data_IF_090871312376
#
_entry.id   IF_090871312376
#
_cell.length_a   1.000
_cell.length_b   1.000
_cell.length_c   1.000
_cell.angle_alpha   90.00
_cell.angle_beta   90.00
_cell.angle_gamma   90.00
#
_symmetry.space_group_name_H-M   'P 1'
#
loop_
_entity.id
_entity.type
_entity.pdbx_description
1 polymer ?
#
# COMPACT_ATOMS: atom_id res chain seq x y z
N UNK A 1 1.61 16.75 -21.38
CA UNK A 1 0.66 15.57 -22.03
C UNK A 1 -0.23 15.20 -21.12
N UNK A 2 -1.26 14.73 -21.27
CA UNK A 2 -2.93 14.23 -20.48
C UNK A 2 -2.21 12.60 -20.71
N UNK A 3 -2.54 12.02 -19.44
CA UNK A 3 -2.29 10.53 -19.34
C UNK A 3 -3.63 9.78 -18.94
N UNK A 4 -3.49 8.83 -19.23
CA UNK A 4 -4.94 7.85 -18.20
C UNK A 4 -4.07 6.58 -17.64
N UNK A 5 -4.47 5.64 -16.65
CA UNK A 5 -3.87 5.01 -16.47
C UNK A 5 -4.63 3.84 -15.74
N UNK A 6 -4.83 2.97 -14.82
CA UNK A 6 -5.98 1.61 -14.24
C UNK A 6 -5.19 1.22 -12.96
N UNK A 7 -5.89 1.91 -11.84
CA UNK A 7 -5.50 0.98 -10.59
C UNK A 7 -6.21 -0.31 -10.33
N UNK A 8 -5.13 -1.31 -10.53
CA UNK A 8 -5.36 -2.82 -10.38
C UNK A 8 -4.53 -3.20 -9.33
N UNK A 9 -4.85 -4.17 -8.11
CA UNK A 9 -3.59 -4.23 -6.98
C UNK A 9 -3.44 -6.09 -7.82
N UNK A 10 -2.01 -6.09 -7.53
CA UNK A 10 -1.56 -7.13 -8.38
C UNK A 10 -1.85 -8.14 -6.90
N UNK A 11 -2.19 -8.52 -5.62
CA UNK A 11 -3.49 -9.38 -5.40
C UNK A 11 -4.56 -9.89 -6.29
N UNK A 12 -4.82 -8.68 -7.43
CA UNK A 12 -6.08 -9.04 -7.41
C UNK A 12 -6.35 -9.43 -9.36
N UNK A 13 -4.75 -9.43 -9.58
CA UNK A 13 -4.18 -9.92 -10.95
C UNK A 13 -4.95 -11.66 -11.10
N UNK A 14 -5.57 -12.19 -11.87
CA UNK A 14 -6.06 -13.72 -12.22
C UNK A 14 -4.27 -14.52 -12.01
N UNK A 15 -4.61 -15.70 -11.10
CA UNK A 15 -3.90 -16.44 -10.50
C UNK A 15 -4.48 -17.84 -10.64
N UNK A 16 -3.51 -19.13 -10.87
CA UNK A 16 -3.90 -20.70 -10.33
C UNK A 16 -4.08 -20.69 -8.44
N UNK A 17 -3.27 -19.44 -8.27
CA UNK A 17 -2.30 -19.72 -7.34
C UNK A 17 -3.10 -18.99 -5.84
N UNK A 18 -4.13 -18.84 -5.48
CA UNK A 18 -4.91 -18.41 -4.81
C UNK A 18 -4.84 -16.61 -4.49
N UNK A 19 -3.89 -15.96 -5.43
CA UNK A 19 -3.63 -14.87 -5.33
C UNK A 19 -2.93 -14.43 -6.44
N UNK A 20 -3.49 -13.15 -6.80
CA UNK A 20 -2.19 -12.53 -7.92
C UNK A 20 -0.95 -12.60 -7.84
N UNK A 21 0.26 -12.24 -8.98
CA UNK A 21 1.40 -12.77 -8.82
C UNK A 21 2.15 -11.94 -9.92
N UNK A 22 3.57 -11.83 -10.06
CA UNK A 22 4.22 -10.98 -10.68
C UNK A 22 4.81 -12.03 -11.92
N UNK A 23 4.36 -12.60 -12.14
CA UNK A 23 4.03 -13.76 -13.22
C UNK A 23 3.51 -13.47 -14.68
N UNK A 24 3.27 -14.34 -15.79
CA UNK A 24 2.93 -14.38 -16.76
C UNK A 24 1.53 -13.08 -16.76
N UNK A 25 0.46 -13.38 -15.92
CA UNK A 25 -0.56 -12.37 -15.64
C UNK A 25 -0.38 -10.83 -15.79
N UNK A 26 0.29 -10.98 -14.76
CA UNK A 26 0.96 -9.39 -14.61
C UNK A 26 1.23 -8.98 -16.12
N UNK A 27 2.14 -9.30 -16.71
CA UNK A 27 2.42 -9.08 -18.06
C UNK A 27 1.78 -9.07 -19.39
N UNK A 28 0.78 -9.83 -19.28
CA UNK A 28 0.04 -9.53 -20.01
C UNK A 28 -1.39 -8.45 -19.59
N UNK A 29 -1.43 -8.29 -18.36
CA UNK A 29 -1.76 -6.67 -17.94
C UNK A 29 -1.38 -5.65 -18.49
N UNK A 30 0.59 -5.80 -18.13
CA UNK A 30 1.25 -5.11 -19.13
C UNK A 30 0.73 -4.57 -20.63
N UNK A 31 0.40 -5.75 -21.04
CA UNK A 31 0.45 -5.94 -22.71
C UNK A 31 -0.60 -4.95 -22.80
N UNK A 32 -2.00 -6.03 -21.45
CA UNK A 32 -2.88 -4.58 -22.20
C UNK A 32 -2.92 -3.08 -22.05
N UNK A 33 -2.48 -2.90 -20.72
CA UNK A 33 -2.12 -1.41 -20.59
C UNK A 33 -1.75 -0.58 -21.49
N UNK A 34 -0.44 -1.44 -22.20
CA UNK A 34 0.11 -0.71 -23.81
C UNK A 34 -0.74 -0.46 -25.02
N UNK A 35 -1.19 -1.45 -25.16
CA UNK A 35 -1.98 -1.84 -26.00
C UNK A 35 -3.55 -1.08 -26.36
N UNK A 36 -4.29 -0.53 -24.98
CA UNK A 36 -5.27 -0.06 -24.58
C UNK A 36 -4.72 1.88 -24.91
N UNK A 37 -3.50 1.81 -24.88
CA UNK A 37 -3.01 3.15 -24.90
C UNK A 37 -2.59 3.93 -23.39
N UNK A 38 -2.83 2.94 -22.33
CA UNK A 38 -2.58 3.56 -21.28
C UNK A 38 -1.30 4.18 -20.80
N UNK A 39 -0.84 4.76 -20.12
CA UNK A 39 0.42 5.43 -19.25
C UNK A 39 0.94 4.94 -18.36
N UNK A 40 -0.07 4.42 -17.01
CA UNK A 40 0.66 4.37 -16.34
C UNK A 40 -0.65 2.96 -15.59
N UNK A 41 0.05 2.25 -14.63
CA UNK A 41 -0.36 1.10 -13.64
C UNK A 41 -0.52 1.47 -12.16
N UNK A 42 -1.29 1.67 -11.94
CA UNK A 42 -1.54 2.17 -10.25
C UNK A 42 -2.05 0.86 -9.34
N UNK A 43 -1.14 0.49 -8.18
CA UNK A 43 -1.08 -1.09 -7.61
C UNK A 43 -1.33 -0.41 -5.99
N UNK A 44 -1.79 -0.87 -5.02
CA UNK A 44 -1.97 -0.79 -4.06
C UNK A 44 -0.49 -1.24 -3.32
N UNK A 45 0.44 -1.01 -2.16
CA UNK A 45 1.17 -1.64 -1.21
C UNK A 45 1.80 -2.88 -1.37
N UNK A 46 2.96 -2.74 -1.80
CA UNK A 46 3.22 -4.26 -1.99
C UNK A 46 3.76 -5.13 -0.56
N UNK A 47 3.68 -3.91 0.18
CA UNK A 47 4.62 -4.77 1.24
C UNK A 47 4.21 -5.98 1.85
N UNK A 48 4.51 -6.72 3.07
CA UNK A 48 3.82 -8.18 3.82
C UNK A 48 2.68 -7.60 4.59
N UNK A 49 1.25 -8.08 4.08
CA UNK A 49 0.04 -8.03 5.19
C UNK A 49 0.29 -8.93 6.07
N UNK A 50 0.10 -7.98 7.48
CA UNK A 50 -0.24 -8.41 8.65
C UNK A 50 -1.58 -8.84 9.21
N UNK A 51 -2.09 -8.98 10.60
CA UNK A 51 -3.12 -9.64 10.45
C UNK A 51 -4.18 -7.94 10.10
N UNK A 52 -5.49 -9.11 9.46
CA UNK A 52 -6.54 -8.53 8.76
C UNK A 52 -5.87 -7.84 7.26
N UNK A 53 -5.15 -8.45 6.79
CA UNK A 53 -5.23 -8.83 5.28
C UNK A 53 -4.42 -7.08 4.62
N UNK A 54 -4.41 -6.27 5.42
CA UNK A 54 -4.73 -5.04 4.79
C UNK A 54 -3.22 -4.89 4.23
N UNK A 55 -2.92 -3.85 2.87
CA UNK A 55 -1.95 -3.42 2.73
C UNK A 55 -1.22 -2.90 3.42
N UNK A 56 -2.23 -1.65 3.60
CA UNK A 56 -1.67 -0.69 4.80
C UNK A 56 -1.44 -0.74 6.05
N UNK A 57 -1.35 -1.79 6.56
CA UNK A 57 -0.64 -2.78 7.71
C UNK A 57 0.39 -3.76 7.79
N UNK A 58 1.38 -3.07 7.34
CA UNK A 58 2.98 -4.47 7.36
C UNK A 58 3.58 -4.35 8.24
N UNK A 59 4.00 -5.45 8.19
CA UNK A 59 5.38 -5.88 9.02
C UNK A 59 6.62 -4.99 8.94
N UNK A 60 6.59 -4.14 7.94
CA UNK A 60 7.64 -3.38 7.15
C UNK A 60 7.61 -2.97 6.04
N UNK A 61 7.64 -1.47 5.82
CA UNK A 61 7.98 -0.45 4.81
C UNK A 61 8.88 -0.60 4.02
N UNK A 62 9.79 -1.48 3.61
CA UNK A 62 10.99 -1.96 2.89
C UNK A 62 10.49 -3.15 2.19
N UNK A 63 10.11 -4.39 2.97
CA UNK A 63 10.25 -5.72 2.58
C UNK A 63 8.91 -6.10 1.26
N UNK A 64 9.02 -6.77 0.59
CA UNK A 64 8.11 -7.29 -0.48
C UNK A 64 7.05 -8.34 0.11
N UNK A 65 5.66 -8.49 -0.67
CA UNK A 65 4.42 -9.50 -0.29
C UNK A 65 5.31 -10.52 -0.52
N UNK A 66 5.35 -11.57 -0.13
CA UNK A 66 6.44 -13.27 -0.55
C UNK A 66 5.32 -13.63 -1.60
N UNK A 67 3.36 -13.49 -1.09
CA UNK A 67 2.25 -13.87 -1.49
C UNK A 67 2.41 -13.54 -3.39
N UNK A 68 3.30 -12.65 -3.38
CA UNK A 68 3.27 -12.04 -5.02
C UNK A 68 4.57 -12.31 -6.07
N UNK A 69 4.85 -13.61 -5.14
CA UNK A 69 6.16 -14.38 -5.97
C UNK A 69 5.59 -15.20 -6.67
N UNK A 70 5.79 -15.51 -8.18
CA UNK A 70 5.13 -16.04 -9.15
C UNK A 70 5.72 -17.71 -9.21
N UNK A 71 4.65 -18.78 -8.80
CA UNK A 71 5.82 -20.02 -8.80
C UNK A 71 6.42 -20.74 -9.84
N UNK A 72 5.44 -20.46 -11.19
CA UNK A 72 6.01 -21.40 -12.35
C UNK A 72 6.75 -20.44 -12.74
N UNK A 73 7.43 -19.25 -12.55
CA UNK A 73 8.87 -18.42 -12.48
C UNK A 73 9.81 -18.96 -11.92
N UNK A 74 9.71 -19.43 -10.36
CA UNK A 74 10.60 -20.15 -9.43
C UNK A 74 10.57 -22.00 -10.07
N UNK A 75 9.38 -22.17 -10.87
CA UNK A 75 9.63 -23.35 -11.39
C UNK A 75 10.77 -23.59 -12.61
N UNK A 76 10.69 -22.17 -13.65
CA UNK A 76 11.54 -22.39 -14.84
C UNK A 76 12.62 -22.06 -14.60
N UNK A 77 13.06 -21.30 -13.36
CA UNK A 77 14.85 -20.95 -12.46
C UNK A 77 14.63 -22.68 -12.19
N UNK A 78 14.46 -23.53 -11.83
CA UNK A 78 14.79 -24.60 -10.66
C UNK A 78 14.85 -25.12 -9.87
N UNK A 79 14.14 -24.19 -9.28
CA UNK A 79 13.89 -23.85 -7.65
C UNK A 79 12.59 -24.59 -7.24
N UNK A 80 11.47 -24.91 -7.95
CA UNK A 80 10.62 -25.32 -7.49
C UNK A 80 10.51 -26.58 -8.78
N UNK A 81 9.83 -27.66 -8.08
CA UNK A 81 9.04 -28.60 -9.70
C UNK A 81 7.85 -28.59 -9.53
N UNK A 82 6.76 -28.60 -10.49
CA UNK A 82 5.37 -28.46 -11.12
C UNK A 82 4.20 -29.20 -9.87
N UNK A 83 4.81 -30.99 -9.46
CA UNK A 83 4.26 -31.87 -8.60
C UNK A 83 4.85 -31.26 -6.97
N UNK A 84 4.96 -29.69 -6.86
CA UNK A 84 5.30 -29.30 -5.69
C UNK A 84 4.05 -28.33 -5.15
N UNK A 85 4.04 -27.67 -6.56
CA UNK A 85 2.86 -26.91 -5.97
C UNK A 85 1.51 -26.58 -6.85
N UNK A 86 1.35 -27.29 -7.75
CA UNK A 86 0.43 -27.00 -8.76
C UNK A 86 -1.05 -27.93 -8.66
N UNK A 87 -0.60 -28.77 -7.19
CA UNK A 87 -1.54 -29.27 -7.07
C UNK A 87 -2.02 -29.08 -5.78
N UNK A 88 -1.81 -28.04 -5.29
CA UNK A 88 -2.40 -27.29 -3.82
C UNK A 88 -3.65 -26.56 -3.86
N UNK A 89 -4.76 -26.92 -3.21
CA UNK A 89 -5.60 -26.80 -3.19
C UNK A 89 -5.70 -25.50 -2.54
N UNK A 90 -6.10 -23.99 -3.04
CA UNK A 90 -5.11 -22.92 -2.38
C UNK A 90 -6.93 -22.23 -1.75
N UNK A 91 -8.03 -23.12 -1.36
CA UNK A 91 -9.27 -22.76 -1.09
C UNK A 91 -9.60 -21.18 -1.48
N UNK A 92 -9.80 -20.87 -2.39
CA UNK A 92 -9.91 -19.59 -3.09
C UNK A 92 -10.98 -19.81 -4.27
N UNK A 93 -12.07 -18.86 -4.11
CA UNK A 93 -12.53 -19.05 -5.56
C UNK A 93 -12.03 -18.03 -6.45
N UNK A 94 -12.19 -18.15 -7.90
CA UNK A 94 -11.87 -17.27 -8.99
C UNK A 94 -11.99 -15.57 -8.67
N UNK A 95 -12.93 -15.49 -7.74
CA UNK A 95 -12.79 -13.75 -7.81
C UNK A 95 -12.65 -13.48 -6.11
N UNK A 96 -11.78 -14.54 -5.55
CA UNK A 96 -11.85 -14.17 -3.96
C UNK A 96 -10.31 -14.52 -3.40
N UNK A 97 -9.52 -13.94 -2.58
CA UNK A 97 -8.67 -14.26 -2.30
C UNK A 97 -9.28 -15.08 -0.70
N UNK A 98 -8.36 -15.97 -0.31
CA UNK A 98 -8.50 -16.87 0.92
C UNK A 98 -7.21 -16.93 1.72
N UNK A 99 -6.91 -15.62 2.66
CA UNK A 99 -5.44 -15.23 3.09
C UNK A 99 -5.03 -16.49 3.96
N UNK A 100 -5.83 -17.01 4.66
CA UNK A 100 -5.60 -17.78 5.68
C UNK A 100 -5.23 -19.68 5.12
N UNK A 101 -5.58 -20.14 4.02
CA UNK A 101 -5.30 -20.76 2.60
C UNK A 101 -3.53 -20.30 2.40
N UNK A 102 -3.57 -19.38 2.31
CA UNK A 102 -2.10 -18.83 1.90
C UNK A 102 -0.95 -18.24 3.23
N UNK A 103 -1.71 -18.17 4.19
CA UNK A 103 -0.22 -18.14 5.25
C UNK A 103 0.04 -19.29 5.63
N UNK A 104 -1.10 -20.62 5.53
CA UNK A 104 -0.48 -21.78 5.65
C UNK A 104 0.17 -22.67 4.72
N UNK A 105 -0.08 -22.38 3.47
CA UNK A 105 0.47 -23.31 2.45
C UNK A 105 1.51 -22.63 1.68
N UNK A 106 1.31 -21.34 1.47
CA UNK A 106 2.35 -20.68 0.35
C UNK A 106 3.87 -20.54 1.35
N UNK A 107 4.20 -20.61 2.73
CA UNK A 107 5.56 -20.34 3.08
C UNK A 107 6.34 -21.57 2.83
N UNK A 108 5.78 -22.91 2.80
CA UNK A 108 5.88 -24.30 2.56
C UNK A 108 6.62 -24.08 1.71
N UNK A 109 6.18 -24.02 0.68
CA UNK A 109 6.90 -23.92 -1.25
C UNK A 109 7.75 -22.85 -1.00
N UNK A 110 7.61 -21.53 -0.65
CA UNK A 110 8.67 -20.77 -0.73
C UNK A 110 9.68 -21.58 0.34
N UNK A 111 9.77 -22.07 1.28
CA UNK A 111 11.00 -22.80 2.20
C UNK A 111 11.79 -23.75 1.14
N UNK A 112 10.42 -24.79 0.45
CA UNK A 112 11.85 -25.38 -0.74
C UNK A 112 11.92 -24.77 -1.61
N UNK A 113 11.65 -23.79 -2.08
CA UNK A 113 12.26 -22.78 -3.43
C UNK A 113 14.03 -22.22 -2.28
N UNK A 114 13.59 -21.61 -1.42
CA UNK A 114 14.47 -20.65 -0.90
C UNK A 114 15.71 -21.71 -0.43
N UNK A 115 15.71 -22.91 0.29
CA UNK A 115 16.85 -23.89 0.45
C UNK A 115 17.32 -24.64 -1.11
N UNK A 116 17.07 -24.73 -2.03
CA UNK A 116 17.83 -24.91 -3.15
C UNK A 116 18.24 -23.61 -3.64
N UNK A 117 17.70 -22.28 -3.64
CA UNK A 117 18.46 -21.08 -4.29
C UNK A 117 19.54 -21.02 -2.51
N UNK A 118 19.43 -21.32 -1.80
CA UNK A 118 20.61 -21.02 -0.69
C UNK A 118 21.70 -22.56 -0.87
N UNK A 119 21.34 -23.25 -1.44
CA UNK A 119 22.18 -24.78 -1.45
C UNK A 119 23.38 -23.99 -2.56
N UNK A 120 23.34 -23.44 -3.68
CA UNK A 120 23.16 -22.99 -4.51
C UNK A 120 23.38 -21.09 -4.94
N UNK A 121 23.44 -20.45 -4.18
CA UNK A 121 22.90 -19.21 -4.09
C UNK A 121 23.74 -18.22 -5.75
N UNK A 122 22.85 -17.32 -6.37
CA UNK A 122 23.11 -17.01 -7.42
C UNK A 122 24.10 -15.84 -7.73
N UNK A 123 24.72 -15.70 -8.32
CA UNK A 123 26.68 -14.24 -8.03
C UNK A 123 26.03 -13.23 -7.46
N UNK A 124 24.50 -12.60 -7.76
CA UNK A 124 24.09 -11.81 -7.39
C UNK A 124 23.05 -11.78 -5.86
N UNK A 125 23.02 -12.71 -5.49
CA UNK A 125 22.06 -13.09 -4.36
C UNK A 125 22.99 -12.39 -2.99
N UNK A 126 24.66 -11.98 -3.02
CA UNK A 126 25.14 -11.56 -1.84
C UNK A 126 25.19 -9.50 -2.44
N UNK A 127 25.23 -9.73 -3.52
CA UNK A 127 25.14 -7.91 -3.91
C UNK A 127 23.70 -7.47 -3.32
N UNK A 128 22.82 -8.58 -3.89
CA UNK A 128 21.54 -7.59 -2.76
C UNK A 128 21.42 -7.79 -1.46
N UNK A 129 21.79 -8.66 -0.72
CA UNK A 129 21.80 -8.73 0.58
C UNK A 129 22.50 -7.64 1.24
N UNK A 130 24.16 -6.93 0.60
CA UNK A 130 25.04 -6.22 0.82
C UNK A 130 23.88 -4.40 0.54
N UNK A 131 23.16 -4.52 -0.77
CA UNK A 131 22.56 -3.32 -0.63
C UNK A 131 21.51 -3.11 0.15
N UNK A 132 21.16 -4.13 0.55
CA UNK A 132 20.04 -4.00 1.59
C UNK A 132 20.00 -4.03 2.96
N UNK A 133 21.17 -4.11 3.41
CA UNK A 133 21.88 -4.07 4.72
C UNK A 133 21.41 -3.02 5.56
N UNK A 134 20.66 -1.90 5.21
CA UNK A 134 20.16 -1.11 6.10
C UNK A 134 18.70 -1.54 6.48
N UNK A 135 17.76 -2.62 6.12
CA UNK A 135 16.76 -3.38 6.37
C UNK A 135 16.75 -4.10 6.50
N UNK A 136 17.50 -5.21 5.57
CA UNK A 136 16.88 -6.53 5.74
C UNK A 136 17.68 -7.50 6.52
N UNK A 137 18.89 -6.94 7.33
CA UNK A 137 19.43 -8.10 8.57
C UNK A 137 18.23 -8.05 9.70
N UNK A 138 17.45 -6.87 9.93
CA UNK A 138 16.42 -6.69 10.95
C UNK A 138 15.37 -7.13 10.69
N UNK A 139 14.83 -6.95 9.19
CA UNK A 139 13.51 -7.85 8.84
C UNK A 139 13.78 -9.09 8.97
N UNK A 140 14.56 -9.66 8.40
CA UNK A 140 14.99 -10.96 8.34
C UNK A 140 15.21 -11.90 10.00
N UNK A 141 15.15 -10.79 11.03
CA UNK A 141 15.72 -11.45 12.34
C UNK A 141 14.27 -11.40 13.11
N UNK A 142 13.39 -10.00 12.68
CA UNK A 142 12.39 -9.71 12.95
C UNK A 142 11.33 -10.78 12.91
N UNK A 143 11.07 -11.28 11.68
CA UNK A 143 10.58 -12.30 10.98
C UNK A 143 10.75 -13.66 11.41
N UNK A 144 11.67 -14.05 11.52
CA UNK A 144 12.30 -15.27 12.56
C UNK A 144 11.92 -15.50 13.98
N UNK A 145 11.78 -13.89 14.59
CA UNK A 145 11.48 -14.46 15.86
C UNK A 145 9.66 -14.49 16.23
N UNK A 146 9.20 -13.73 14.89
CA UNK A 146 7.94 -13.74 14.94
C UNK A 146 7.31 -15.49 14.67
N UNK A 147 8.00 -16.17 13.46
CA UNK A 147 7.80 -17.04 13.21
C UNK A 147 7.84 -18.18 15.10
N UNK A 148 8.97 -18.29 15.65
CA UNK A 148 9.47 -18.54 16.71
C UNK A 148 8.26 -18.44 17.69
N UNK A 149 7.35 -16.75 18.02
CA UNK A 149 6.94 -16.70 18.78
C UNK A 149 5.26 -17.07 18.72
N UNK A 150 5.02 -18.10 17.53
CA UNK A 150 3.63 -18.32 16.78
C UNK A 150 3.01 -17.39 16.17
N UNK A 151 3.56 -15.97 15.73
CA UNK A 151 2.75 -14.95 14.91
C UNK A 151 3.18 -13.67 15.97
N UNK A 152 2.80 -13.78 17.15
CA UNK A 152 3.12 -12.72 18.42
C UNK A 152 3.40 -11.37 18.17
N UNK A 153 2.47 -10.38 18.32
CA UNK A 153 3.06 -8.59 18.57
C UNK A 153 4.54 -9.01 19.17
N UNK A 154 5.53 -8.46 18.25
CA UNK A 154 6.76 -7.95 19.31
C UNK A 154 6.80 -7.62 20.58
N UNK A 155 5.76 -6.65 20.85
CA UNK A 155 6.05 -6.38 22.45
C UNK A 155 5.10 -7.46 23.25
N UNK A 156 5.29 -8.35 22.82
CA UNK A 156 4.58 -9.67 23.82
C UNK A 156 6.26 -10.76 23.91
N UNK A 157 7.50 -10.31 23.67
CA UNK A 157 8.71 -11.17 23.16
C UNK A 157 8.94 -10.71 24.51
N UNK A 158 9.92 -11.76 24.60
CA UNK A 158 10.52 -11.55 26.19
C UNK A 158 11.90 -9.91 26.46
N UNK A 159 11.81 -9.72 27.41
CA UNK A 159 12.12 -7.87 28.04
C UNK A 159 13.33 -7.89 26.67
N UNK A 160 14.63 -8.68 26.96
CA UNK A 160 15.47 -8.07 26.10
C UNK A 160 15.40 -8.20 24.31
N UNK A 161 14.47 -9.04 24.32
CA UNK A 161 14.30 -8.85 22.68
C UNK A 161 13.54 -7.67 22.38
N UNK A 162 12.51 -7.75 23.23
CA UNK A 162 11.36 -6.35 23.11
C UNK A 162 12.38 -5.35 23.11
N UNK A 163 13.37 -4.90 23.95
CA UNK A 163 14.38 -3.80 23.93
C UNK A 163 15.20 -4.03 23.52
N UNK A 164 16.00 -5.30 22.51
CA UNK A 164 16.70 -5.16 21.06
C UNK A 164 18.00 -5.22 21.93
N UNK A 165 18.27 -5.72 23.38
CA UNK A 165 19.36 -5.79 24.16
C UNK A 165 20.64 -6.71 22.87
N UNK A 166 21.91 -6.34 23.34
CA UNK A 166 22.83 -6.97 21.80
C UNK A 166 23.18 -8.16 22.27
N UNK A 167 22.84 -8.66 23.62
CA UNK A 167 23.31 -10.02 23.53
C UNK A 167 22.05 -11.30 23.28
N UNK A 168 21.18 -11.04 23.58
CA UNK A 168 19.53 -11.34 23.25
C UNK A 168 19.82 -11.28 21.47
N UNK A 169 20.24 -10.26 20.72
CA UNK A 169 20.12 -10.05 19.66
C UNK A 169 21.40 -10.98 19.45
N UNK A 170 22.75 -11.24 19.79
CA UNK A 170 23.36 -11.70 18.85
C UNK A 170 22.77 -13.47 18.96
N UNK A 171 22.34 -13.65 20.72
CA UNK A 171 21.84 -15.02 20.63
C UNK A 171 20.75 -15.47 20.00
N UNK A 172 19.69 -14.78 19.05
CA UNK A 172 18.93 -15.05 18.31
C UNK A 172 19.14 -14.96 17.11
N UNK A 173 20.10 -14.34 16.51
CA UNK A 173 21.00 -14.78 15.01
C UNK A 173 21.42 -16.00 14.87
N UNK A 174 21.90 -16.43 15.99
CA UNK A 174 22.86 -17.92 16.15
C UNK A 174 21.57 -18.73 16.10
N UNK A 175 20.73 -18.58 16.74
CA UNK A 175 19.42 -19.97 17.13
C UNK A 175 18.66 -19.77 15.83
N UNK A 176 18.38 -18.58 15.43
CA UNK A 176 17.16 -18.56 14.14
C UNK A 176 18.22 -18.45 12.77
N UNK A 177 19.22 -18.75 12.76
CA UNK A 177 20.09 -18.40 11.72
C UNK A 177 19.50 -18.82 10.26
N UNK A 178 18.86 -19.99 10.56
CA UNK A 178 18.07 -20.91 9.14
C UNK A 178 17.19 -20.01 8.83
N UNK A 179 15.94 -19.44 9.45
CA UNK A 179 14.94 -18.98 9.21
C UNK A 179 15.40 -17.40 9.03
N UNK A 180 16.41 -17.00 9.37
CA UNK A 180 17.44 -15.73 8.84
C UNK A 180 17.77 -15.53 7.34
N UNK A 181 18.10 -16.26 7.29
CA UNK A 181 18.43 -17.15 5.71
C UNK A 181 17.09 -17.24 4.69
N UNK A 182 16.22 -18.31 5.04
CA UNK A 182 15.04 -18.19 4.62
C UNK A 182 14.32 -17.04 4.14
N UNK A 183 13.91 -16.16 5.19
CA UNK A 183 13.69 -14.44 4.86
C UNK A 183 14.53 -13.66 4.41
N UNK A 184 15.78 -13.73 4.37
CA UNK A 184 16.54 -13.04 3.49
C UNK A 184 16.24 -13.54 2.08
N UNK A 185 15.91 -14.73 1.40
CA UNK A 185 16.57 -15.29 0.53
C UNK A 185 14.93 -15.51 -0.53
N UNK A 186 13.34 -14.74 0.52
CA UNK A 186 12.32 -14.82 0.42
C UNK A 186 12.00 -13.48 -0.55
N UNK A 187 12.86 -12.20 0.32
CA UNK A 187 13.04 -10.43 -0.60
C UNK A 187 13.93 -11.04 -1.26
N UNK A 188 14.98 -11.93 -1.72
CA UNK A 188 15.79 -11.47 -2.96
C UNK A 188 15.17 -12.09 -4.26
N UNK A 189 14.00 -13.47 -3.76
CA UNK A 189 13.59 -14.10 -4.57
C UNK A 189 11.87 -12.69 -5.28
N UNK A 190 11.67 -11.92 -4.09
CA UNK A 190 10.30 -10.95 -4.74
C UNK A 190 11.39 -10.15 -5.17
N UNK A 191 12.18 -9.48 -5.23
CA UNK A 191 12.94 -8.16 -5.53
C UNK A 191 13.05 -8.24 -7.02
N UNK A 192 13.80 -9.52 -7.32
CA UNK A 192 14.07 -10.08 -8.77
C UNK A 192 13.32 -10.12 -9.59
N UNK A 193 11.86 -10.61 -9.28
CA UNK A 193 10.65 -10.77 -10.16
C UNK A 193 9.82 -9.29 -10.35
N UNK A 194 10.21 -8.28 -9.14
CA UNK A 194 9.29 -7.38 -8.97
C UNK A 194 9.98 -6.37 -9.96
N UNK A 195 11.48 -6.25 -10.02
CA UNK A 195 12.50 -5.44 -10.88
C UNK A 195 12.32 -6.31 -12.76
N UNK A 196 12.19 -7.11 -12.54
CA UNK A 196 11.90 -8.05 -13.55
C UNK A 196 10.16 -7.67 -14.32
N UNK A 197 9.19 -7.85 -13.54
CA UNK A 197 8.27 -6.66 -13.68
C UNK A 197 8.04 -5.42 -14.24
N UNK A 198 8.75 -4.95 -13.53
CA UNK A 198 9.15 -3.22 -13.26
C UNK A 198 9.76 -2.81 -14.90
N UNK A 199 10.72 -3.46 -14.96
CA UNK A 199 11.39 -3.29 -16.30
C UNK A 199 10.68 -3.41 -17.34
N UNK A 200 9.83 -4.90 -17.39
CA UNK A 200 8.99 -5.13 -18.40
C UNK A 200 7.73 -3.80 -18.69
N UNK A 201 7.29 -3.18 -17.83
CA UNK A 201 6.37 -2.29 -17.75
C UNK A 201 6.82 -1.34 -18.52
N UNK A 202 8.09 -0.44 -18.20
CA UNK A 202 8.69 0.54 -18.45
C UNK A 202 9.25 0.17 -19.70
N UNK A 203 9.70 -0.63 -20.53
CA UNK A 203 9.64 -1.54 -21.83
C UNK A 203 8.67 -1.42 -22.96
N UNK A 204 7.53 -1.41 -22.28
CA UNK A 204 6.31 -0.97 -23.03
C UNK A 204 5.55 0.54 -22.75
N UNK A 205 6.21 1.21 -21.85
CA UNK A 205 6.05 2.88 -21.65
C UNK A 205 4.77 2.93 -20.35
N UNK A 206 4.53 1.73 -19.61
CA UNK A 206 4.04 1.73 -18.74
C UNK A 206 4.62 2.15 -17.35
N UNK A 207 4.24 3.39 -16.38
CA UNK A 207 4.56 4.09 -15.37
C UNK A 207 4.23 3.40 -14.05
N UNK A 208 4.60 2.50 -13.36
CA UNK A 208 4.04 2.12 -12.07
C UNK A 208 3.82 3.54 -11.28
N UNK A 209 2.36 3.53 -10.36
CA UNK A 209 2.73 4.37 -9.69
C UNK A 209 2.04 3.54 -7.88
N UNK A 210 2.83 3.30 -7.13
CA UNK A 210 3.03 2.83 -6.09
C UNK A 210 2.23 3.57 -4.85
N UNK A 211 1.99 2.74 -4.05
CA UNK A 211 1.50 4.13 -2.92
C UNK A 211 2.24 3.38 -1.19
N UNK A 212 2.03 4.61 -0.36
CA UNK A 212 2.89 4.87 0.69
C UNK A 212 1.89 5.06 1.42
N UNK A 213 1.50 4.35 2.23
CA UNK A 213 0.87 4.90 3.74
C UNK A 213 1.87 6.02 4.56
N UNK A 214 0.70 7.01 4.95
CA UNK A 214 1.85 7.74 5.98
C UNK A 214 2.31 6.85 7.31
N UNK A 215 1.36 5.91 8.06
CA UNK A 215 1.66 5.12 8.94
C UNK A 215 2.24 4.04 8.77
N UNK A 216 2.56 3.33 9.72
CA UNK A 216 2.70 2.30 9.93
C UNK A 216 2.86 1.37 10.86
N UNK A 217 2.56 0.27 10.85
CA UNK A 217 2.10 -1.06 11.74
C UNK A 217 2.54 -0.96 13.32
N UNK A 218 2.19 -1.25 14.35
CA UNK A 218 3.26 -1.37 15.69
C UNK A 218 3.79 -1.95 15.24
N UNK A 219 2.84 -3.63 15.33
CA UNK A 219 3.70 -4.74 14.97
C UNK A 219 4.56 -4.72 13.94
N UNK A 220 5.43 -3.82 13.83
CA UNK A 220 6.63 -4.18 12.91
C UNK A 220 7.74 -3.95 13.29
N UNK A 221 8.98 -4.28 11.91
CA UNK A 221 10.25 -4.07 12.55
C UNK A 221 10.72 -3.01 12.71
N UNK A 222 9.90 -2.09 11.73
CA UNK A 222 10.24 -0.21 11.76
C UNK A 222 10.27 0.13 12.67
N UNK A 223 8.89 -0.04 13.58
CA UNK A 223 9.01 0.61 15.35
C UNK A 223 9.77 -0.23 15.93
N UNK A 224 10.04 -1.60 15.54
CA UNK A 224 10.49 -2.48 16.45
C UNK A 224 11.76 -2.20 16.83
N UNK A 225 12.81 -1.73 15.33
CA UNK A 225 14.08 -1.16 15.65
C UNK A 225 14.59 0.31 15.26
N UNK A 226 13.74 0.94 15.00
CA UNK A 226 14.08 2.39 15.24
C UNK A 226 12.72 2.85 16.10
N UNK A 227 12.55 2.55 17.89
CA UNK A 227 11.66 3.21 18.22
C UNK A 227 11.67 4.86 18.71
N UNK A 228 12.74 5.29 18.56
CA UNK A 228 13.30 6.62 18.71
C UNK A 228 12.50 7.70 17.97
N UNK A 229 12.31 6.95 16.59
CA UNK A 229 11.51 7.26 15.76
C UNK A 229 9.95 7.86 15.84
N UNK A 230 9.59 7.26 17.40
CA UNK A 230 7.82 7.27 17.35
C UNK A 230 8.03 7.57 18.84
N UNK A 231 6.39 7.99 18.99
CA UNK A 231 5.83 8.68 20.77
C UNK A 231 6.05 7.34 21.22
N UNK A 232 6.87 6.64 21.75
CA UNK A 232 6.97 5.35 22.61
C UNK A 232 6.98 6.05 24.22
N UNK A 233 6.51 5.52 25.18
CA UNK A 233 6.45 5.03 26.18
C UNK A 233 7.92 4.37 26.51
N UNK A 234 8.47 4.38 28.28
CA UNK A 234 9.71 3.50 28.57
C UNK A 234 9.58 1.94 27.57
N UNK A 235 7.85 1.17 28.37
CA UNK A 235 7.94 -0.05 27.91
C UNK A 235 7.90 0.01 26.20
N UNK A 236 8.18 0.86 25.59
CA UNK A 236 7.60 0.80 24.01
C UNK A 236 6.53 0.84 23.64
N UNK A 237 5.56 1.13 24.87
CA UNK A 237 3.68 1.40 24.41
C UNK A 237 3.75 2.51 23.32
N UNK A 238 2.77 2.68 22.63
CA UNK A 238 2.54 3.69 21.97
C UNK A 238 2.20 5.43 23.07
N UNK A 239 2.36 6.32 23.16
CA UNK A 239 1.60 7.33 24.10
C UNK A 239 0.19 8.07 23.41
N UNK A 240 0.45 7.97 21.98
CA UNK A 240 -1.05 8.31 21.07
C UNK A 240 -0.52 7.74 19.74
N UNK A 241 -1.48 7.25 19.28
CA UNK A 241 -2.20 6.74 17.83
C UNK A 241 -2.92 7.26 17.06
N UNK A 242 -2.40 7.00 15.60
CA UNK A 242 -2.91 7.87 14.70
C UNK A 242 -4.63 7.48 14.50
N UNK A 243 -5.52 8.14 13.78
CA UNK A 243 -6.82 7.97 13.84
C UNK A 243 -7.09 9.13 12.92
N UNK A 244 -8.38 9.89 12.51
CA UNK A 244 -9.50 10.51 12.19
C UNK A 244 -10.37 11.01 13.39
N UNK A 245 -10.80 12.19 13.21
CA UNK A 245 -12.03 12.75 13.87
C UNK A 245 -13.27 12.05 14.00
N UNK A 246 -14.39 11.96 14.76
CA UNK A 246 -16.18 11.85 14.07
C UNK A 246 -16.03 12.18 12.93
N UNK A 247 -16.78 12.45 11.75
CA UNK A 247 -17.44 13.35 10.69
C UNK A 247 -18.88 12.45 10.45
N UNK A 248 -19.11 13.06 9.35
CA UNK A 248 -20.30 12.83 8.50
C UNK A 248 -20.23 10.91 8.31
N UNK A 249 -19.29 10.68 7.78
CA UNK A 249 -19.21 8.83 7.39
C UNK A 249 -19.09 8.08 8.84
N UNK A 250 -18.17 8.55 10.14
CA UNK A 250 -17.65 8.03 11.06
C UNK A 250 -18.51 8.81 12.33
N UNK A 251 -19.50 8.56 13.31
CA UNK A 251 -20.12 9.23 13.98
C UNK A 251 -18.69 9.00 15.48
N UNK A 252 -18.31 7.93 15.57
CA UNK A 252 -16.91 7.96 16.87
C UNK A 252 -15.54 8.24 16.28
N UNK A 253 -15.62 8.58 14.46
CA UNK A 253 -14.62 8.70 14.16
C UNK A 253 -13.79 7.39 13.58
N UNK A 254 -12.30 7.30 13.38
CA UNK A 254 -11.61 5.96 13.36
C UNK A 254 -10.51 5.75 14.01
N UNK A 255 -10.35 4.68 14.26
CA UNK A 255 -9.35 4.56 15.71
C UNK A 255 -8.51 3.42 14.52
N UNK A 256 -7.12 3.78 13.89
CA UNK A 256 -6.10 3.38 13.10
C UNK A 256 -5.07 2.35 14.15
N UNK A 257 -5.06 2.87 15.07
CA UNK A 257 -3.84 2.05 15.96
C UNK A 257 -2.31 2.45 15.79
N UNK A 258 -2.36 2.68 14.31
CA UNK A 258 -0.82 3.42 14.49
C UNK A 258 0.29 4.45 15.12
N UNK A 259 1.53 3.72 15.96
CA UNK A 259 2.44 4.53 16.64
C UNK A 259 2.57 5.91 15.84
N UNK A 260 2.29 6.77 16.21
CA UNK A 260 2.75 8.19 15.85
C UNK A 260 4.18 8.98 15.87
N UNK A 261 4.95 9.33 14.69
CA UNK A 261 5.78 9.89 14.62
C UNK A 261 6.47 10.90 15.45
N UNK A 262 7.93 10.57 15.99
CA UNK A 262 8.44 11.77 17.15
C UNK A 262 9.12 12.41 16.03
N UNK A 263 8.31 13.75 15.68
CA UNK A 263 8.78 14.72 14.20
C UNK A 263 9.56 15.24 15.00
N UNK A 264 9.80 15.76 16.31
CA UNK A 264 11.04 16.85 17.04
C UNK A 264 12.16 15.98 16.71
N UNK A 265 12.20 14.59 17.16
CA UNK A 265 13.87 13.63 17.05
C UNK A 265 14.08 13.50 16.18
N UNK A 266 12.88 13.36 14.85
CA UNK A 266 13.04 13.26 13.32
C UNK A 266 14.02 14.56 12.73
N UNK A 267 13.09 15.78 13.54
CA UNK A 267 14.09 16.77 12.90
C UNK A 267 15.17 17.00 13.27
N UNK A 268 15.86 16.45 14.38
CA UNK A 268 17.63 16.94 14.38
C UNK A 268 17.98 16.27 13.71
N UNK A 269 17.76 15.21 13.47
CA UNK A 269 18.36 13.82 12.71
C UNK A 269 17.93 14.58 10.92
N UNK A 270 17.69 15.34 11.10
CA UNK A 270 17.05 16.10 9.38
C UNK A 270 16.24 14.99 8.86
N UNK A 271 15.13 13.91 9.17
CA UNK A 271 14.43 13.44 8.88
C UNK A 271 14.89 11.84 8.13
N UNK A 272 15.98 11.53 8.43
CA UNK A 272 16.72 10.06 7.98
C UNK A 272 16.02 9.31 7.78
N UNK A 273 14.73 9.16 8.71
CA UNK A 273 14.23 7.68 8.17
C UNK A 273 12.99 7.81 7.29
N UNK A 274 12.75 9.26 7.39
CA UNK A 274 11.57 9.51 6.37
C UNK A 274 12.26 9.57 4.61
N UNK A 275 14.05 10.44 4.65
CA UNK A 275 14.63 10.02 3.65
C UNK A 275 14.92 8.64 2.68
N UNK A 276 15.45 7.84 3.43
CA UNK A 276 15.56 6.58 3.36
C UNK A 276 14.35 5.72 2.93
N UNK A 277 12.84 6.32 3.61
CA UNK A 277 11.62 5.50 3.15
C UNK A 277 11.66 5.98 1.83
N UNK A 278 11.71 7.35 1.44
CA UNK A 278 11.08 8.27 0.16
C UNK A 278 12.03 7.25 -0.84
N UNK A 279 13.55 7.24 -0.33
CA UNK A 279 14.20 6.87 -1.88
C UNK A 279 14.02 5.81 -2.18
N UNK A 280 13.72 4.68 -1.26
CA UNK A 280 13.28 2.93 -1.63
C UNK A 280 12.21 3.21 -2.26
N UNK A 281 11.27 4.06 -1.89
CA UNK A 281 9.78 4.26 -2.62
C UNK A 281 10.44 4.55 -4.24
N UNK A 282 10.75 5.48 -4.02
CA UNK A 282 11.56 5.91 -5.48
C UNK A 282 12.06 5.04 -6.49
N UNK A 283 13.03 3.99 -5.69
CA UNK A 283 13.27 3.06 -6.10
C UNK A 283 12.81 1.84 -7.07
N UNK A 284 11.83 1.47 -6.02
CA UNK A 284 10.58 0.54 -5.96
C UNK A 284 9.61 1.32 -7.57
N UNK A 285 9.11 2.51 -7.28
CA UNK A 285 8.20 2.66 -8.23
C UNK A 285 8.90 3.82 -9.30
N UNK A 286 7.62 4.19 -10.23
CA UNK A 286 8.13 5.33 -11.18
C UNK A 286 7.58 7.00 -9.70
N UNK A 287 6.07 6.72 -9.94
CA UNK A 287 5.83 7.74 -9.13
C UNK A 287 4.86 6.75 -7.97
N UNK A 288 5.16 7.76 -6.54
CA UNK A 288 4.42 7.36 -5.29
C UNK A 288 3.89 8.02 -5.18
N UNK A 289 2.57 7.66 -4.98
CA UNK A 289 1.26 8.01 -3.62
C UNK A 289 1.48 8.17 -2.92
N UNK A 290 1.33 8.99 -1.86
CA UNK A 290 1.19 9.14 -0.52
C UNK A 290 0.29 9.41 -0.03
N UNK A 291 -0.17 8.23 0.90
CA UNK A 291 -1.47 8.59 1.57
C UNK A 291 -1.84 9.02 2.65
N UNK A 292 -2.98 10.02 2.88
CA UNK A 292 -3.30 10.78 3.81
C UNK A 292 -2.40 11.92 3.64
N UNK A 293 -2.06 12.23 3.13
CA UNK A 293 -1.04 13.46 2.89
C UNK A 293 -0.77 14.74 4.09
N UNK A 294 -2.25 15.04 4.68
CA UNK A 294 -2.53 16.00 5.41
C UNK A 294 -2.30 15.87 6.50
N UNK A 295 -1.65 14.29 6.88
CA UNK A 295 -0.91 13.93 8.11
C UNK A 295 0.29 14.92 8.44
N UNK A 296 1.05 15.67 7.22
CA UNK A 296 2.32 15.92 7.57
C UNK A 296 2.18 17.75 8.10
N UNK A 297 0.71 17.58 7.61
CA UNK A 297 0.41 19.63 8.00
C UNK A 297 -0.20 19.45 9.25
N UNK A 298 -1.54 18.37 9.85
CA UNK A 298 -1.74 17.86 10.98
C UNK A 298 -2.46 17.21 11.19
N UNK A 299 -2.25 16.04 12.00
CA UNK A 299 -2.87 14.61 12.53
C UNK A 299 -3.28 14.84 13.35
N UNK A 300 -4.33 13.71 13.36
CA UNK A 300 -5.47 13.18 14.70
C UNK A 300 -5.04 12.32 15.47
N UNK A 301 -4.00 12.94 16.90
CA UNK A 301 -3.77 11.81 18.33
C UNK A 301 -4.55 11.50 19.35
N UNK A 302 -4.38 10.45 19.47
CA UNK A 302 -5.73 9.30 19.92
C UNK A 302 -4.76 8.71 21.13
N UNK A 303 -5.53 9.02 22.22
CA UNK A 303 -4.87 8.80 23.66
C UNK A 303 -4.78 6.50 23.51
N UNK A 304 -3.65 6.34 23.63
CA UNK A 304 -3.58 4.94 23.42
C UNK A 304 -4.31 3.76 24.53
N UNK A 305 -5.00 2.69 23.73
CA UNK A 305 -6.15 2.14 24.87
C UNK A 305 -7.15 2.96 24.46
N UNK A 306 -7.46 3.69 23.98
CA UNK A 306 -8.94 4.51 23.61
C UNK A 306 -9.30 3.25 22.67
N UNK A 307 -10.87 2.84 22.76
CA UNK A 307 -11.68 2.04 21.73
C UNK A 307 -12.38 3.03 20.77
N UNK A 308 -12.10 4.71 20.93
CA UNK A 308 -13.07 5.03 19.59
C UNK A 308 -11.81 6.24 19.83
N UNK A 309 -12.66 7.23 18.36
CA UNK A 309 -11.57 8.33 18.31
C UNK A 309 -11.73 10.01 18.56
N UNK A 310 -13.04 9.31 19.80
CA UNK A 310 -13.70 10.51 20.07
C UNK A 310 -12.98 11.64 21.04
N UNK A 311 -11.95 11.03 21.93
CA UNK A 311 -11.35 11.75 22.98
C UNK A 311 -9.70 11.73 22.02
N UNK A 312 -9.63 12.28 21.15
CA UNK A 312 -8.36 12.60 20.43
C UNK A 312 -8.48 14.28 19.93
N UNK A 313 -7.28 14.28 19.62
CA UNK A 313 -6.71 15.68 19.50
C UNK A 313 -5.64 16.03 17.75
N UNK A 314 -6.43 17.17 17.54
CA UNK A 314 -5.17 17.80 16.40
C UNK A 314 -3.73 18.29 16.95
N UNK A 315 -2.54 17.85 16.04
CA UNK A 315 -1.62 17.82 16.55
C UNK A 315 -0.46 18.54 15.15
N UNK A 316 0.20 19.70 15.26
CA UNK A 316 0.86 19.66 14.04
C UNK A 316 1.78 18.90 13.50
N UNK A 317 1.70 18.86 12.31
CA UNK A 317 2.91 17.99 11.68
C UNK A 317 4.54 18.86 11.20
N UNK A 318 5.12 17.71 10.73
CA UNK A 318 6.38 18.29 10.44
C UNK A 318 6.24 19.57 9.16
N UNK A 319 5.28 19.44 8.47
CA UNK A 319 5.25 20.37 7.38
C UNK A 319 6.06 20.63 6.55
N UNK A 320 6.51 21.76 5.48
CA UNK A 320 7.03 21.60 4.22
C UNK A 320 9.03 21.54 4.93
N UNK A 321 9.11 21.12 6.32
CA UNK A 321 10.39 21.40 6.53
C UNK A 321 10.75 19.51 6.42
N UNK A 322 9.84 18.62 6.23
CA UNK A 322 10.18 17.52 6.27
C UNK A 322 10.48 17.04 4.52
N UNK A 323 9.43 17.88 3.57
CA UNK A 323 9.60 17.85 2.32
C UNK A 323 10.62 18.86 1.70
N UNK A 324 11.50 19.51 2.23
CA UNK A 324 12.68 20.57 1.75
C UNK A 324 13.83 19.25 2.41
N UNK A 325 13.69 18.59 3.11
CA UNK A 325 14.81 17.71 3.68
C UNK A 325 14.89 16.73 2.52
N UNK A 326 13.53 15.96 2.32
CA UNK A 326 13.53 14.89 1.05
C UNK A 326 14.01 15.85 -0.14
N UNK A 327 13.62 17.01 -0.25
CA UNK A 327 14.05 17.78 -1.92
C UNK A 327 15.69 17.68 -2.03
N UNK A 328 16.33 18.38 -0.87
CA UNK A 328 17.80 18.63 -0.65
C UNK A 328 18.66 17.42 -0.53
N UNK A 329 17.92 16.04 -0.29
CA UNK A 329 18.88 14.76 -0.38
C UNK A 329 18.37 13.80 -1.36
N UNK A 330 17.11 13.80 -2.37
CA UNK A 330 16.76 13.17 -3.36
C UNK A 330 16.46 13.93 -4.49
N UNK A 331 16.55 14.97 -4.65
CA UNK A 331 15.99 16.08 -6.06
C UNK A 331 14.44 15.80 -6.10
N UNK A 332 13.69 16.05 -7.17
CA UNK A 332 12.55 15.75 -7.21
C UNK A 332 11.76 14.93 -7.15
N UNK A 333 11.36 14.29 -6.45
CA UNK A 333 10.77 13.19 -6.52
C UNK A 333 9.26 12.84 -7.13
N UNK A 334 8.76 11.82 -7.63
CA UNK A 334 7.48 12.63 -8.23
C UNK A 334 6.20 11.73 -7.25
N UNK A 335 5.63 12.50 -6.76
CA UNK A 335 5.25 12.23 -5.73
C UNK A 335 3.52 12.98 -6.16
N UNK A 336 2.53 12.03 -5.83
CA UNK A 336 0.96 12.06 -5.83
C UNK A 336 0.61 12.24 -4.32
N UNK A 337 -0.04 13.43 -4.00
CA UNK A 337 -0.55 13.69 -2.76
C UNK A 337 -2.20 13.47 -2.66
N UNK A 338 -2.04 12.23 -1.13
CA UNK A 338 -3.59 12.10 -1.35
C UNK A 338 -3.89 13.15 -0.22
N UNK A 339 -5.02 13.93 -0.81
CA UNK A 339 -5.61 15.16 -0.51
C UNK A 339 -6.90 14.89 -0.31
N UNK A 340 -7.27 13.68 0.28
CA UNK A 340 -9.16 14.14 0.33
C UNK A 340 -9.46 13.84 1.38
N UNK A 341 -10.62 14.17 2.05
CA UNK A 341 -11.18 14.62 3.18
C UNK A 341 -11.39 16.23 3.44
N UNK A 342 -11.28 16.72 5.11
CA UNK A 342 -11.75 17.75 5.22
C UNK A 342 -10.08 18.34 5.20
N UNK A 343 -10.59 19.43 4.30
CA UNK A 343 -9.05 20.25 3.99
C UNK A 343 -8.97 21.93 4.92
N UNK A 344 -8.17 21.84 5.17
CA UNK A 344 -7.65 23.15 5.80
C UNK A 344 -6.97 24.23 5.63
N UNK A 345 -6.59 25.26 5.77
CA UNK A 345 -5.71 26.02 4.76
C UNK A 345 -4.33 25.63 5.00
N UNK A 346 -3.97 25.21 5.75
CA UNK A 346 -2.69 24.60 6.33
C UNK A 346 -2.04 23.66 5.06
N UNK A 347 -3.22 21.84 5.19
CA UNK A 347 -2.78 21.47 3.95
C UNK A 347 -2.50 21.95 2.52
N UNK A 348 -3.74 23.14 2.25
CA UNK A 348 -3.31 23.66 0.64
C UNK A 348 -2.06 23.89 0.54
N UNK A 349 -1.79 25.13 1.36
CA UNK A 349 -0.82 25.80 1.67
C UNK A 349 0.53 24.64 1.68
N UNK A 350 1.01 23.65 2.35
CA UNK A 350 1.71 22.56 2.17
C UNK A 350 2.10 22.18 0.90
N UNK A 351 0.77 21.53 0.11
CA UNK A 351 0.63 21.21 -0.68
C UNK A 351 1.35 22.23 -2.12
N UNK A 352 0.57 23.04 -2.06
CA UNK A 352 0.95 24.29 -2.84
C UNK A 352 2.11 24.65 -2.81
N UNK A 353 3.20 24.42 -1.79
CA UNK A 353 4.43 24.89 -1.40
C UNK A 353 5.65 23.63 -1.97
N UNK A 354 4.64 22.55 -2.08
CA UNK A 354 5.70 21.08 -2.20
C UNK A 354 5.08 20.77 -4.00
N UNK A 355 4.39 21.48 -4.67
CA UNK A 355 4.06 21.40 -5.62
C UNK A 355 3.64 19.80 -6.25
N UNK A 356 2.69 19.30 -5.64
CA UNK A 356 2.96 18.13 -6.02
C UNK A 356 1.17 18.02 -6.19
N UNK A 357 1.02 16.97 -7.22
CA UNK A 357 -0.77 17.11 -7.39
C UNK A 357 -1.58 16.69 -6.60
N UNK A 358 -3.06 16.80 -5.95
CA UNK A 358 -3.50 16.17 -5.22
C UNK A 358 -4.47 15.50 -6.03
N UNK A 359 -5.63 14.48 -5.36
CA UNK A 359 -6.37 14.06 -5.94
C UNK A 359 -7.81 14.62 -6.01
N UNK A 360 -8.70 14.10 -7.13
CA UNK A 360 -9.77 14.20 -7.46
C UNK A 360 -10.59 13.24 -7.80
N UNK A 361 -11.82 13.07 -6.92
CA UNK A 361 -12.74 11.88 -6.50
C UNK A 361 -14.17 12.19 -7.24
N UNK A 362 -14.13 11.97 -8.30
CA UNK A 362 -15.49 12.11 -8.78
C UNK A 362 -16.59 11.65 -8.31
N UNK A 363 -16.61 10.61 -7.34
CA UNK A 363 -18.38 10.02 -6.41
C UNK A 363 -18.29 11.25 -5.24
N UNK A 364 -17.65 11.59 -5.02
CA UNK A 364 -17.23 12.90 -3.97
C UNK A 364 -18.27 14.00 -4.15
N UNK A 365 -17.78 14.37 -5.63
CA UNK A 365 -18.80 15.68 -6.72
C UNK A 365 -20.02 15.71 -6.79
N UNK A 366 -20.73 14.52 -6.23
CA UNK A 366 -22.38 14.11 -6.25
C UNK A 366 -22.50 14.13 -4.88
N UNK A 367 -21.62 14.10 -3.66
CA UNK A 367 -22.58 13.60 -2.66
C UNK A 367 -23.09 15.22 -2.24
N UNK A 368 -24.23 14.68 -1.67
CA UNK A 368 -24.98 15.73 -1.14
C UNK A 368 -24.37 16.38 0.27
N UNK A 369 -24.17 15.77 0.89
CA UNK A 369 -23.05 15.74 2.49
C UNK A 369 -21.62 16.18 2.59
N UNK A 370 -21.17 16.83 1.20
CA UNK A 370 -19.99 17.32 1.02
C UNK A 370 -20.19 18.29 0.11
N UNK A 371 -19.73 19.72 0.68
CA UNK A 371 -19.33 20.95 0.38
C UNK A 371 -18.30 21.21 -0.90
N UNK A 372 -17.69 20.47 -0.84
CA UNK A 372 -16.62 19.98 -2.04
C UNK A 372 -16.79 20.41 -3.58
N UNK A 373 -15.74 20.70 -4.06
CA UNK A 373 -15.95 20.70 -5.57
C UNK A 373 -15.39 19.85 -6.50
N UNK A 374 -16.13 18.83 -6.61
CA UNK A 374 -15.23 17.56 -6.95
C UNK A 374 -15.90 17.18 -8.79
N UNK A 375 -16.25 18.16 -8.94
CA UNK A 375 -16.66 17.99 -10.85
C UNK A 375 -15.27 18.41 -11.22
N UNK A 376 -15.33 17.38 -12.29
CA UNK A 376 -14.93 17.93 -13.66
C UNK A 376 -14.07 18.65 -14.09
N UNK A 377 -14.90 19.79 -14.16
CA UNK A 377 -15.35 21.43 -14.97
C UNK A 377 -14.27 21.90 -13.85
N UNK A 378 -14.05 21.72 -12.71
CA UNK A 378 -13.30 22.61 -11.36
C UNK A 378 -12.24 22.11 -11.34
N UNK A 379 -11.82 20.94 -12.19
CA UNK A 379 -10.18 20.16 -11.57
C UNK A 379 -9.19 21.32 -12.29
N UNK A 380 -7.41 21.56 -11.12
CA UNK A 380 -6.89 22.04 -11.84
C UNK A 380 -6.34 20.91 -13.13
N UNK A 381 -5.27 21.52 -13.66
CA UNK A 381 -4.42 20.62 -14.14
C UNK A 381 -3.43 19.70 -13.64
N UNK A 382 -2.57 20.76 -12.14
CA UNK A 382 -1.82 19.78 -11.13
C UNK A 382 -2.90 18.78 -10.75
N UNK A 383 -3.50 18.10 -10.93
CA UNK A 383 -4.56 17.47 -10.29
C UNK A 383 -4.42 16.05 -10.79
N UNK A 384 -4.92 14.55 -9.94
CA UNK A 384 -4.74 13.42 -10.42
C UNK A 384 -6.58 12.82 -10.60
N UNK A 385 -7.30 12.65 -11.38
CA UNK A 385 -8.72 12.22 -11.47
C UNK A 385 -9.03 11.13 -11.21
N UNK A 386 -10.12 11.08 -10.65
CA UNK A 386 -10.23 9.41 -10.33
C UNK A 386 -12.13 9.16 -10.05
N UNK A 387 -12.16 8.35 -10.92
CA UNK A 387 -13.80 7.88 -10.76
C UNK A 387 -14.12 7.84 -9.23
N UNK A 388 -13.42 6.54 -8.50
CA UNK A 388 -13.24 6.03 -6.95
C UNK A 388 -11.91 5.94 -6.92
N UNK A 389 -11.45 5.29 -5.59
CA UNK A 389 -10.55 4.70 -5.30
C UNK A 389 -10.72 3.21 -4.72
N UNK A 390 -9.48 2.50 -4.28
CA UNK A 390 -9.37 1.33 -3.84
C UNK A 390 -10.91 1.54 -2.26
N UNK A 391 -10.99 2.40 -1.62
CA UNK A 391 -11.96 2.23 -0.86
C UNK A 391 -13.49 3.10 -1.17
N UNK A 392 -13.60 3.02 -2.59
CA UNK A 392 -14.71 3.35 -2.99
C UNK A 392 -15.38 2.48 -3.65
N UNK A 393 -16.67 2.23 -3.25
CA UNK A 393 -17.54 1.65 -4.27
C UNK A 393 -17.16 1.39 -5.49
N UNK A 394 -17.31 0.30 -6.63
CA UNK A 394 -17.36 0.78 -8.22
C UNK A 394 -18.61 1.48 -8.14
N UNK A 395 -18.65 1.98 -9.51
CA UNK A 395 -19.52 3.02 -9.99
C UNK A 395 -20.92 2.24 -10.35
N UNK A 396 -21.33 1.33 -10.67
CA UNK A 396 -22.37 0.38 -10.54
C UNK A 396 -22.64 -0.17 -9.14
N UNK A 397 -21.66 -0.41 -8.16
CA UNK A 397 -22.19 -0.43 -6.45
C UNK A 397 -22.37 0.76 -6.18
N UNK A 398 -21.99 2.25 -6.45
CA UNK A 398 -22.29 3.55 -6.21
C UNK A 398 -23.42 3.90 -6.43
N UNK A 399 -24.06 3.60 -8.14
CA UNK A 399 -25.29 4.19 -8.68
C UNK A 399 -26.26 2.89 -8.26
N UNK A 400 -26.06 2.10 -6.97
CA UNK A 400 -27.38 1.15 -6.30
C UNK A 400 -26.94 1.89 -5.22
N UNK A 401 -26.02 2.21 -4.39
CA UNK A 401 -26.45 2.55 -2.76
C UNK A 401 -26.17 4.06 -2.38
N UNK A 402 -25.65 4.91 -3.56
CA UNK A 402 -26.12 6.28 -2.79
C UNK A 402 -27.47 6.98 -2.87
N UNK A 403 -27.36 7.97 -2.26
CA UNK A 403 -28.84 8.80 -2.27
C UNK A 403 -29.51 8.87 -3.44
N UNK A 404 -30.88 8.42 -3.66
CA UNK A 404 -31.19 8.96 -4.88
C UNK A 404 -31.08 9.81 -5.84
N UNK A 405 -30.97 11.33 -5.07
CA UNK A 405 -30.35 12.63 -5.52
C UNK A 405 -29.25 12.68 -6.03
N UNK A 406 -28.12 11.83 -5.43
CA UNK A 406 -26.66 12.07 -5.95
C UNK A 406 -26.82 11.49 -7.05
N UNK A 407 -27.09 10.06 -6.77
CA UNK A 407 -27.20 9.77 -8.69
C UNK A 407 -27.96 10.26 -9.78
N UNK A 408 -29.16 11.38 -9.14
CA UNK A 408 -29.70 11.96 -10.07
C UNK A 408 -29.26 13.00 -10.57
N UNK A 409 -28.00 13.28 -9.69
CA UNK A 409 -27.22 15.06 -9.42
C UNK A 409 -26.15 14.24 -11.25
N UNK A 410 -25.58 13.25 -10.56
CA UNK A 410 -24.46 12.94 -11.66
C UNK A 410 -25.17 12.44 -12.87
N UNK A 411 -26.08 12.20 -12.72
CA UNK A 411 -26.68 11.28 -14.48
C UNK A 411 -26.98 12.83 -15.41
N UNK A 412 -27.79 13.44 -14.73
CA UNK A 412 -27.56 14.82 -15.39
C UNK A 412 -26.60 15.54 -15.45
N UNK A 413 -25.43 15.45 -14.88
CA UNK A 413 -24.51 16.64 -15.15
C UNK A 413 -23.85 15.74 -15.92
N UNK A 414 -23.49 14.80 -15.68
CA UNK A 414 -22.31 13.80 -16.87
C UNK A 414 -23.03 13.15 -18.35
N UNK A 415 -24.38 13.67 -18.19
CA UNK A 415 -25.57 13.00 -19.21
C UNK A 415 -25.46 11.28 -19.49
N UNK A 416 -25.51 10.65 -18.15
CA UNK A 416 -25.16 9.70 -18.18
C UNK A 416 -26.79 8.92 -19.02
N UNK A 417 -26.02 7.31 -19.46
CA UNK A 417 -27.32 7.09 -20.40
C UNK A 417 -27.38 5.29 -20.00
N UNK A 418 -28.29 4.18 -19.87
CA UNK A 418 -27.81 3.04 -19.84
C UNK A 418 -27.46 2.28 -21.24
N UNK A 419 -27.61 2.86 -22.05
CA UNK A 419 -27.22 2.49 -23.72
C UNK A 419 -25.25 2.48 -23.63
N UNK A 420 -24.88 3.38 -23.18
CA UNK A 420 -23.26 4.05 -23.26
C UNK A 420 -22.92 2.75 -21.99
N UNK A 421 -23.38 2.74 -20.72
CA UNK A 421 -23.37 2.36 -19.59
C UNK A 421 -22.53 3.20 -18.45
N UNK A 422 -23.51 3.67 -16.87
CA UNK A 422 -23.08 4.49 -16.07
C UNK A 422 -21.75 4.27 -15.64
N UNK A 423 -21.16 3.56 -15.69
CA UNK A 423 -19.80 3.23 -15.24
C UNK A 423 -18.64 3.68 -16.25
N UNK A 424 -18.84 3.78 -17.90
CA UNK A 424 -18.19 4.09 -18.81
C UNK A 424 -18.50 5.96 -18.67
N UNK A 425 -19.97 6.23 -19.12
CA UNK A 425 -20.59 7.88 -18.59
C UNK A 425 -19.48 8.52 -17.60
N UNK A 426 -19.33 7.59 -16.10
CA UNK A 426 -18.44 8.31 -15.23
C UNK A 426 -16.92 8.08 -15.46
N UNK A 427 -16.66 7.36 -16.28
CA UNK A 427 -14.78 7.37 -16.51
C UNK A 427 -14.70 8.41 -17.66
N UNK A 428 -15.64 8.56 -18.66
CA UNK A 428 -16.04 9.78 -19.66
C UNK A 428 -15.83 11.11 -19.04
N UNK A 429 -16.24 11.32 -18.04
CA UNK A 429 -16.49 12.10 -17.64
C UNK A 429 -14.94 12.81 -16.71
N UNK A 430 -14.51 11.91 -16.37
CA UNK A 430 -12.96 12.25 -15.71
C UNK A 430 -11.98 12.57 -16.60
N UNK A 431 -11.73 11.48 -18.08
CA UNK A 431 -11.12 12.12 -18.91
C UNK A 431 -11.70 13.07 -19.71
N UNK A 432 -12.40 13.62 -19.78
CA UNK A 432 -12.70 14.61 -20.15
C UNK A 432 -12.59 16.23 -19.41
N UNK A 433 -11.90 15.71 -17.95
CA UNK A 433 -11.90 17.02 -17.16
C UNK A 433 -10.14 17.29 -17.64
N UNK A 434 -9.54 18.69 -16.87
CA UNK A 434 -8.47 19.30 -17.35
C UNK A 434 -7.06 18.44 -16.17
N UNK A 435 -7.46 17.01 -15.62
CA UNK A 435 -6.52 16.97 -14.55
C UNK A 435 -5.54 16.25 -15.51
N UNK A 436 -4.09 16.47 -15.15
CA UNK A 436 -3.27 15.75 -16.02
C UNK A 436 -3.33 14.51 -15.84
N UNK A 437 -3.70 13.91 -15.09
CA UNK A 437 -3.77 11.88 -14.89
C UNK A 437 -5.18 12.21 -15.01
N UNK A 438 -5.98 10.43 -15.50
CA UNK A 438 -7.12 10.35 -15.07
C UNK A 438 -6.68 8.47 -15.23
N UNK A 439 -7.01 8.22 -13.33
CA UNK A 439 -7.25 6.62 -13.06
C UNK A 439 -8.39 6.05 -13.02
N UNK A 440 -8.85 5.02 -13.79
CA UNK A 440 -9.97 4.52 -13.21
C UNK A 440 -9.60 3.04 -12.67
N UNK A 441 -10.55 2.31 -11.67
CA UNK A 441 -10.50 0.91 -11.17
C UNK A 441 -10.66 0.08 -12.59
N UNK A 442 -9.86 -0.77 -12.06
CA UNK A 442 -10.09 -2.00 -13.11
C UNK A 442 -11.33 -2.45 -13.02
N UNK A 443 -12.82 -2.32 -11.53
CA UNK A 443 -13.82 -3.44 -11.45
C UNK A 443 -14.74 -1.92 -12.35
N UNK A 444 -14.44 -1.10 -12.58
CA UNK A 444 -15.18 -0.13 -13.41
C UNK A 444 -14.95 -0.26 -14.99
N UNK A 445 -13.74 -0.57 -15.00
CA UNK A 445 -13.92 -1.42 -16.59
C UNK A 445 -14.32 -2.48 -17.06
N UNK A 446 -14.33 -3.46 -16.09
CA UNK A 446 -15.32 -4.77 -16.09
C UNK A 446 -16.69 -4.58 -15.66
N UNK A 447 -17.21 -3.23 -15.44
CA UNK A 447 -18.87 -3.14 -15.29
C UNK A 447 -19.26 -3.26 -13.63
N UNK A 448 -18.23 -3.76 -12.99
CA UNK A 448 -18.52 -4.80 -12.31
C UNK A 448 -19.21 -3.76 -10.99
N UNK A 449 -19.64 -4.72 -9.40
CA UNK A 449 -20.14 -3.75 -8.56
C UNK A 449 -19.77 -3.99 -7.46
N UNK A 450 -21.08 -3.83 -6.21
CA UNK A 450 -20.63 -3.92 -4.70
C UNK A 450 -19.44 -5.34 -4.71
N UNK A 451 -20.10 -6.40 -4.64
CA UNK A 451 -19.18 -7.56 -4.89
C UNK A 451 -17.44 -7.93 -5.55
N UNK A 452 -17.28 -6.72 -5.67
CA UNK A 452 -15.67 -6.73 -6.45
C UNK A 452 -15.35 -5.21 -5.68
N UNK A 453 -15.87 -4.44 -4.66
CA UNK A 453 -15.38 -3.76 -4.02
C UNK A 453 -13.93 -4.54 -3.04
N UNK A 454 -12.62 -3.69 -3.09
CA UNK A 454 -11.77 -3.56 -2.99
C UNK A 454 -11.77 -3.42 -1.04
N UNK A 455 -11.84 -2.15 -0.22
CA UNK A 455 -12.23 -1.81 0.89
C UNK A 455 -13.12 -1.11 1.08
N UNK A 456 -14.07 -1.58 2.21
CA UNK A 456 -14.89 -0.77 3.17
C UNK A 456 -13.87 0.03 4.46
N UNK A 457 -13.93 0.68 4.60
CA UNK A 457 -13.22 1.53 5.52
C UNK A 457 -13.84 1.22 7.16
N UNK A 458 -13.30 1.36 8.03
CA UNK A 458 -13.52 1.05 9.17
C UNK A 458 -14.36 0.07 9.68
N UNK A 459 -14.50 -1.54 8.66
CA UNK A 459 -15.21 -2.54 8.74
C UNK A 459 -13.32 -3.47 8.56
N UNK A 460 -13.89 -4.50 9.46
CA UNK A 460 -13.01 -5.97 9.65
C UNK A 460 -13.19 -7.54 8.78
N UNK A 461 -12.55 -7.81 8.06
CA UNK A 461 -12.69 -8.81 7.28
C UNK A 461 -13.33 -8.56 6.19
N UNK A 462 -13.17 -9.41 4.87
CA UNK A 462 -14.13 -9.46 3.82
C UNK A 462 -13.40 -8.35 2.84
N UNK A 463 -12.25 -7.46 3.10
CA UNK A 463 -11.59 -6.64 2.41
C UNK A 463 -10.43 -7.02 1.63
N UNK A 464 -9.83 -6.38 0.70
CA UNK A 464 -8.59 -6.94 -0.18
C UNK A 464 -8.70 -8.35 -0.86
N UNK A 465 -9.81 -8.79 -0.58
CA UNK A 465 -9.87 -10.50 -1.07
C UNK A 465 -10.25 -10.49 -2.91
N UNK A 466 -10.61 -9.55 -3.70
CA UNK A 466 -11.62 -9.31 -5.00
C UNK A 466 -10.44 -9.51 -5.71
N UNK A 467 -10.23 -10.64 -6.66
CA UNK A 467 -9.37 -10.62 -7.98
C UNK A 467 -10.33 -10.95 -9.36
N UNK A 468 -9.50 -10.56 -10.05
CA UNK A 468 -10.78 -10.78 -11.69
C UNK A 468 -10.35 -11.73 -12.52
#
# INVERSE_FOLDING_TARGET
MRASGILMPISSLPSPYGIGTMGQQARQFVDFLSQAGQAYWQILPICPTSYGDSPYQSFSTYAGNPYFIDLDTLAAQGLLKPKEYKHIDWQCTPEQINYGALYEKRYAVLRTACERLLASPPADYRDFVRKNRFWLPDYALFMALKDAHGGACWQEWEHPLRQREPDALKAARRTYAKDIAFWQAVQYLFYTQWQALKAYANDKHIQIIGDLPIYIALDSVDVWSSPQDFQLDADLNPTEVAGCPPDGFSATGQLWGNPLYDWDAMAQNGYAWWVRRIRHMCSTYDVVRIDHFRGFAGYYAIPYGNKTAEGGRWRTGPGYALFAAIKKKLGEPRIIAEDLGFLTEDVNALLRKCGYPGMKVLEFGFDSRDGGDYRPHGYPTNSIAYVGTHDNEPVNGWMATAAPEDVARAVRYLNLTKQEGYHWGMMRGIWASAAELSIVQAQDLLGLGHEARMNTPSTLGGNWCWRA
#
